data_IF_274345659811
#
_entry.id   IF_274345659811
#
_cell.length_a   1.000
_cell.length_b   1.000
_cell.length_c   1.000
_cell.angle_alpha   90.00
_cell.angle_beta   90.00
_cell.angle_gamma   90.00
#
_symmetry.space_group_name_H-M   'P 1'
#
loop_
_entity.id
_entity.type
_entity.pdbx_description
1 polymer ?
#
# COMPACT_ATOMS: atom_id res chain seq x y z
N UNK A 1 6.69 -44.91 -22.64
CA UNK A 1 7.19 -44.10 -21.63
C UNK A 1 6.49 -42.72 -21.43
N UNK A 2 4.63 -43.32 -21.31
CA UNK A 2 3.72 -42.82 -20.70
C UNK A 2 3.20 -42.92 -19.22
N UNK A 3 3.50 -44.05 -18.49
CA UNK A 3 3.76 -44.26 -17.17
C UNK A 3 4.21 -44.20 -16.01
N UNK A 4 5.21 -43.38 -16.44
CA UNK A 4 5.94 -42.56 -15.15
C UNK A 4 5.34 -41.24 -14.57
N UNK A 5 4.66 -40.61 -15.38
CA UNK A 5 3.90 -39.15 -15.28
C UNK A 5 2.13 -39.39 -14.56
N UNK A 6 1.68 -40.32 -14.62
CA UNK A 6 0.55 -40.65 -13.93
C UNK A 6 0.58 -41.21 -12.55
N UNK A 7 1.88 -41.76 -11.99
CA UNK A 7 2.20 -41.80 -11.01
C UNK A 7 2.87 -40.87 -9.66
N UNK A 8 3.44 -39.74 -10.59
CA UNK A 8 3.66 -38.38 -9.78
C UNK A 8 2.58 -37.54 -9.50
N UNK A 9 1.75 -37.87 -10.29
CA UNK A 9 0.76 -37.16 -10.26
C UNK A 9 0.19 -37.43 -8.92
N UNK A 10 0.10 -39.19 -8.82
CA UNK A 10 -1.20 -39.45 -7.66
C UNK A 10 -0.15 -39.66 -6.14
N UNK A 11 0.98 -39.52 -6.31
CA UNK A 11 1.80 -39.16 -5.08
C UNK A 11 1.68 -37.63 -4.29
N UNK A 12 1.75 -36.78 -5.45
CA UNK A 12 0.91 -35.65 -5.04
C UNK A 12 -0.04 -35.34 -4.36
N UNK A 13 -1.12 -35.75 -4.85
CA UNK A 13 -2.56 -35.85 -4.29
C UNK A 13 -2.65 -36.46 -3.26
N UNK A 14 -1.73 -37.06 -2.60
CA UNK A 14 -1.71 -37.90 -1.04
C UNK A 14 -1.06 -37.00 0.03
N UNK A 15 -0.41 -36.10 -0.52
CA UNK A 15 0.27 -35.57 0.11
C UNK A 15 -0.54 -34.07 0.58
N UNK A 16 -1.41 -33.34 0.35
CA UNK A 16 -2.14 -32.54 0.49
C UNK A 16 -3.33 -32.89 1.48
N UNK A 17 -3.67 -34.33 1.58
CA UNK A 17 -4.36 -34.37 2.51
C UNK A 17 -4.69 -34.48 4.43
N UNK A 18 -3.36 -34.52 4.79
CA UNK A 18 -2.92 -34.58 6.03
C UNK A 18 -2.70 -33.00 7.07
N UNK A 19 -2.89 -31.98 6.34
CA UNK A 19 -3.25 -30.89 6.90
C UNK A 19 -4.40 -30.14 8.09
N UNK A 20 -5.58 -30.95 9.04
CA UNK A 20 -6.33 -30.78 9.28
C UNK A 20 -6.13 -31.53 10.50
N UNK A 21 -5.68 -31.05 11.54
CA UNK A 21 -5.58 -31.73 12.63
C UNK A 21 -6.12 -30.71 14.09
N UNK A 22 -7.37 -31.23 14.41
CA UNK A 22 -7.92 -29.37 15.60
C UNK A 22 -7.20 -29.77 16.82
N UNK A 23 -6.80 -28.95 16.98
CA UNK A 23 -6.87 -28.32 18.75
C UNK A 23 -8.20 -28.06 19.03
N UNK A 24 -8.61 -28.81 20.12
CA UNK A 24 -9.69 -29.20 21.07
C UNK A 24 -8.90 -28.80 22.21
N UNK A 25 -8.72 -27.86 23.13
CA UNK A 25 -8.07 -27.23 24.12
C UNK A 25 -9.10 -26.63 25.20
N UNK A 26 -9.63 -27.69 26.08
CA UNK A 26 -10.24 -27.85 27.53
C UNK A 26 -10.58 -26.28 28.40
N UNK A 27 -11.53 -26.08 28.93
CA UNK A 27 -12.12 -25.19 29.77
C UNK A 27 -10.95 -24.87 31.06
N UNK A 28 -10.41 -23.83 31.15
CA UNK A 28 -10.33 -22.77 32.09
C UNK A 28 -10.72 -21.88 32.95
N UNK A 29 -11.85 -22.38 33.90
CA UNK A 29 -12.38 -20.89 34.44
C UNK A 29 -11.44 -20.19 35.00
N UNK A 30 -11.12 -18.73 34.57
CA UNK A 30 -10.89 -18.19 35.26
C UNK A 30 -11.68 -16.74 35.30
N UNK A 31 -11.47 -16.20 36.81
CA UNK A 31 -11.88 -15.28 37.62
C UNK A 31 -11.79 -13.71 36.91
N UNK A 32 -13.09 -13.14 36.76
CA UNK A 32 -13.11 -11.69 36.15
C UNK A 32 -12.04 -11.04 36.89
N UNK A 33 -11.42 -10.20 35.92
CA UNK A 33 -10.62 -9.15 36.72
C UNK A 33 -10.95 -7.59 37.45
N UNK A 34 -11.08 -7.41 38.46
CA UNK A 34 -11.68 -6.75 39.58
C UNK A 34 -11.50 -5.35 38.70
N UNK A 35 -11.94 -4.23 38.05
CA UNK A 35 -11.83 -2.86 37.76
C UNK A 35 -11.90 -2.10 38.70
N UNK A 36 -10.30 -2.15 38.86
CA UNK A 36 -10.04 -0.66 39.76
C UNK A 36 -10.62 0.88 39.38
N UNK A 37 -11.20 1.36 40.15
CA UNK A 37 -11.34 3.35 39.73
C UNK A 37 -10.14 4.23 39.03
N UNK A 38 -10.62 4.33 38.02
CA UNK A 38 -9.33 5.41 37.93
C UNK A 38 -9.44 6.83 38.32
N UNK A 39 -8.08 6.82 39.46
CA UNK A 39 -8.33 8.81 39.93
C UNK A 39 -8.46 9.36 39.23
N UNK A 40 -9.95 10.51 39.70
CA UNK A 40 -10.05 11.29 39.30
C UNK A 40 -9.06 12.42 38.99
N UNK A 41 -8.32 13.07 37.65
CA UNK A 41 -7.44 13.91 36.73
C UNK A 41 -8.45 15.04 37.73
N UNK A 42 -8.00 16.30 38.18
CA UNK A 42 -8.79 17.31 38.41
C UNK A 42 -7.68 18.27 37.30
N UNK A 43 -8.88 19.32 36.43
CA UNK A 43 -9.41 19.32 35.16
C UNK A 43 -7.86 21.07 35.71
N UNK A 44 -7.05 20.81 34.90
CA UNK A 44 -6.30 22.22 35.40
C UNK A 44 -5.94 22.60 34.05
N UNK A 45 -6.92 23.67 33.32
CA UNK A 45 -6.79 24.66 32.59
C UNK A 45 -5.63 25.45 32.49
N UNK A 46 -4.44 25.16 31.37
CA UNK A 46 -3.39 25.89 30.87
C UNK A 46 -3.62 25.73 29.30
N UNK A 47 -4.49 27.16 28.55
CA UNK A 47 -4.74 26.70 27.15
C UNK A 47 -3.12 27.72 26.88
N UNK A 48 -2.25 27.08 26.42
CA UNK A 48 -1.16 27.43 26.37
C UNK A 48 -1.66 27.73 24.16
N UNK A 49 -1.48 29.56 24.40
CA UNK A 49 -1.94 29.51 23.02
C UNK A 49 -0.42 28.81 21.83
N UNK A 50 -0.78 27.61 21.12
CA UNK A 50 -0.23 27.63 19.84
C UNK A 50 0.52 28.54 19.24
N UNK A 51 1.72 29.74 19.11
CA UNK A 51 1.78 30.19 17.90
C UNK A 51 1.10 30.04 16.22
N UNK A 52 0.01 30.21 15.80
CA UNK A 52 -0.31 29.87 14.27
C UNK A 52 0.42 30.32 13.76
N UNK A 53 2.11 29.98 13.58
CA UNK A 53 2.76 30.08 11.74
C UNK A 53 1.95 29.56 11.13
N UNK A 54 1.26 30.57 10.26
CA UNK A 54 1.19 30.22 8.87
C UNK A 54 2.27 30.03 8.08
N UNK A 55 3.01 28.61 8.55
CA UNK A 55 4.01 28.61 7.23
C UNK A 55 2.88 28.46 6.17
N UNK A 56 3.06 29.05 5.00
CA UNK A 56 2.69 28.43 3.90
C UNK A 56 3.41 27.51 3.31
N UNK A 57 2.92 26.54 3.36
CA UNK A 57 3.79 25.30 2.80
C UNK A 57 3.19 25.29 1.33
N UNK A 58 4.32 26.19 0.46
CA UNK A 58 4.18 25.74 -1.07
C UNK A 58 4.40 24.73 -1.70
N UNK A 59 3.04 23.55 -1.71
CA UNK A 59 2.72 22.61 -1.92
C UNK A 59 3.20 22.47 -3.66
N UNK A 60 4.34 21.71 -3.86
CA UNK A 60 5.14 21.57 -5.30
C UNK A 60 3.66 21.13 -6.09
N UNK A 61 3.38 21.70 -7.23
CA UNK A 61 2.37 21.83 -7.94
C UNK A 61 2.38 20.73 -9.18
N UNK A 62 1.67 19.44 -8.31
CA UNK A 62 2.01 18.19 -9.55
C UNK A 62 1.09 18.66 -10.62
N UNK A 63 1.45 18.02 -11.36
CA UNK A 63 1.07 18.37 -12.99
C UNK A 63 -0.02 16.77 -12.67
N UNK A 64 -1.18 17.06 -12.64
CA UNK A 64 -2.06 16.07 -13.18
C UNK A 64 -1.99 15.77 -14.75
N UNK A 65 -1.53 14.59 -15.20
CA UNK A 65 -1.71 14.67 -16.63
C UNK A 65 -2.86 14.92 -16.89
N UNK A 66 -2.96 15.29 -18.40
CA UNK A 66 -4.13 15.96 -19.15
C UNK A 66 -5.45 15.61 -18.74
N UNK A 67 -5.59 14.21 -18.56
CA UNK A 67 -6.93 12.98 -18.82
C UNK A 67 -6.91 12.28 -17.17
N UNK A 68 -5.48 12.11 -16.35
CA UNK A 68 -5.95 11.05 -15.46
C UNK A 68 -6.33 12.05 -13.86
N UNK A 69 -6.64 10.91 -13.19
CA UNK A 69 -7.05 11.63 -11.73
C UNK A 69 -5.83 11.29 -11.00
N UNK A 70 -4.79 10.92 -11.46
CA UNK A 70 -3.43 10.73 -10.56
C UNK A 70 -2.13 11.65 -11.17
N UNK A 71 -1.54 12.27 -10.22
CA UNK A 71 -0.45 12.48 -10.65
C UNK A 71 0.51 11.71 -11.23
N UNK A 72 1.23 12.61 -12.04
CA UNK A 72 2.17 11.93 -12.85
C UNK A 72 3.07 12.71 -12.78
N UNK A 73 4.58 12.14 -12.80
CA UNK A 73 6.21 12.88 -12.80
C UNK A 73 5.73 13.57 -14.87
N UNK A 74 7.05 14.69 -14.30
CA UNK A 74 6.65 15.76 -15.70
C UNK A 74 7.35 15.19 -16.61
N UNK A 75 8.10 14.04 -16.27
CA UNK A 75 8.48 13.28 -17.79
C UNK A 75 8.01 12.14 -18.29
N UNK A 76 6.89 12.05 -18.01
CA UNK A 76 6.08 10.98 -18.23
C UNK A 76 6.16 10.70 -19.29
N UNK A 77 5.93 9.01 -19.95
CA UNK A 77 5.62 9.20 -21.57
C UNK A 77 4.89 7.94 -21.96
N UNK A 78 4.06 7.93 -23.12
CA UNK A 78 3.43 6.84 -23.09
C UNK A 78 2.45 6.58 -22.41
N UNK A 79 2.12 7.47 -21.99
CA UNK A 79 0.51 7.64 -20.89
C UNK A 79 -0.88 7.05 -21.12
N UNK A 80 -1.01 5.77 -20.91
CA UNK A 80 -2.61 5.40 -20.85
C UNK A 80 -3.48 4.37 -20.36
N UNK A 81 -4.69 5.20 -20.56
CA UNK A 81 -5.71 4.93 -19.39
C UNK A 81 -6.61 3.52 -19.67
N UNK A 82 -6.83 2.73 -19.36
CA UNK A 82 -8.01 1.70 -20.02
C UNK A 82 -8.20 1.41 -18.78
N UNK A 83 -9.78 1.29 -18.24
CA UNK A 83 -10.54 0.92 -17.28
C UNK A 83 -9.99 1.38 -15.89
N UNK A 84 -10.13 2.78 -15.87
CA UNK A 84 -8.89 3.22 -14.42
C UNK A 84 -7.82 2.78 -14.15
N UNK A 85 -7.24 2.13 -14.43
CA UNK A 85 -5.64 1.80 -14.33
C UNK A 85 -4.82 2.79 -15.99
N UNK A 86 -3.90 3.48 -15.00
CA UNK A 86 -3.12 4.50 -15.71
C UNK A 86 -1.53 3.44 -15.81
N UNK A 87 -1.09 3.38 -16.89
CA UNK A 87 -0.02 3.67 -17.32
C UNK A 87 0.96 4.25 -18.01
N UNK A 88 2.32 4.19 -17.57
CA UNK A 88 3.03 5.34 -18.43
C UNK A 88 4.55 4.66 -18.14
N UNK A 89 5.35 5.55 -18.64
CA UNK A 89 7.23 5.34 -18.74
C UNK A 89 7.96 6.43 -18.06
N UNK A 90 8.66 6.17 -17.64
CA UNK A 90 9.48 7.82 -16.68
C UNK A 90 10.84 6.97 -16.87
N UNK A 91 11.85 8.20 -16.65
CA UNK A 91 13.47 8.00 -16.56
C UNK A 91 13.64 8.03 -15.26
N UNK A 92 12.83 8.43 -14.17
CA UNK A 92 13.48 8.25 -12.96
C UNK A 92 13.46 6.96 -12.49
N UNK A 93 14.06 6.81 -11.55
CA UNK A 93 14.92 5.85 -10.55
C UNK A 93 13.79 5.07 -9.52
N UNK A 94 13.69 3.65 -9.81
CA UNK A 94 12.58 3.67 -8.55
C UNK A 94 12.65 4.17 -7.33
N UNK A 95 13.67 4.73 -6.64
CA UNK A 95 13.39 5.25 -5.64
C UNK A 95 12.78 6.69 -5.76
N UNK A 96 13.08 6.84 -6.91
CA UNK A 96 12.36 8.69 -7.02
C UNK A 96 11.05 8.21 -7.33
N UNK A 97 10.92 7.46 -8.27
CA UNK A 97 9.09 7.50 -8.05
C UNK A 97 8.27 6.95 -7.54
N UNK A 98 8.89 6.55 -6.11
CA UNK A 98 7.95 5.96 -4.91
C UNK A 98 8.47 7.28 -4.37
N UNK A 99 9.42 8.44 -3.84
CA UNK A 99 9.80 9.57 -3.17
C UNK A 99 8.47 10.14 -4.14
N UNK A 100 8.49 10.23 -5.81
CA UNK A 100 7.60 10.97 -6.19
C UNK A 100 5.97 10.96 -5.53
N UNK A 101 5.62 9.63 -5.47
CA UNK A 101 4.06 9.18 -5.04
C UNK A 101 4.08 9.30 -4.12
N UNK A 102 4.76 9.40 -2.53
CA UNK A 102 5.15 9.46 -1.23
C UNK A 102 4.49 10.90 -1.16
N UNK A 103 5.64 12.07 -1.81
CA UNK A 103 5.38 13.43 -1.11
C UNK A 103 3.93 13.94 -2.38
N UNK A 104 3.33 13.27 -3.34
CA UNK A 104 2.44 13.82 -3.65
C UNK A 104 1.05 13.47 -3.65
N UNK A 105 0.95 11.99 -3.01
CA UNK A 105 -0.45 11.70 -1.88
C UNK A 105 -0.18 12.09 -0.30
N UNK A 106 0.58 12.50 0.25
CA UNK A 106 1.20 13.21 1.36
C UNK A 106 0.32 14.50 1.64
N UNK A 107 0.34 15.35 0.26
CA UNK A 107 -0.04 16.22 0.20
C UNK A 107 -1.27 16.63 -0.51
N UNK A 108 -1.99 15.28 -1.06
CA UNK A 108 -3.35 15.19 -0.85
C UNK A 108 -4.09 14.56 0.81
N UNK A 109 -3.09 14.67 1.81
CA UNK A 109 -4.11 13.58 2.77
C UNK A 109 -4.16 12.13 2.76
N UNK A 110 -3.68 11.35 2.18
CA UNK A 110 -3.26 10.30 1.70
C UNK A 110 -2.15 9.07 2.69
N UNK A 111 -3.02 8.08 2.99
CA UNK A 111 -1.63 7.85 3.54
C UNK A 111 -1.21 6.03 3.15
N UNK A 112 -0.03 5.66 3.44
CA UNK A 112 0.81 4.72 2.58
C UNK A 112 0.15 3.77 3.83
N UNK A 113 0.13 2.46 3.18
CA UNK A 113 0.38 1.00 3.59
C UNK A 113 1.27 0.04 3.99
N UNK A 114 2.46 1.10 4.75
CA UNK A 114 3.69 0.06 4.96
C UNK A 114 3.77 -1.45 4.72
N UNK A 115 3.37 -1.70 5.53
CA UNK A 115 2.70 -3.56 5.25
C UNK A 115 2.65 -4.17 4.18
N UNK A 116 2.24 -3.26 2.95
CA UNK A 116 2.08 -3.56 1.64
C UNK A 116 2.82 -2.79 0.61
N UNK A 117 4.11 -2.59 1.23
CA UNK A 117 5.22 -1.66 0.31
C UNK A 117 6.30 -2.84 0.76
N UNK A 118 6.49 -3.06 -0.78
CA UNK A 118 7.45 -4.31 -1.19
C UNK A 118 8.24 -3.40 -2.15
N UNK A 119 9.61 -3.55 -2.14
CA UNK A 119 10.52 -3.52 -2.85
C UNK A 119 11.55 -4.25 -3.24
N UNK A 120 11.75 -4.68 -4.37
CA UNK A 120 13.25 -6.39 -4.47
C UNK A 120 13.24 -6.09 -5.96
N UNK A 121 14.71 -6.53 -6.73
CA UNK A 121 15.01 -6.52 -7.62
C UNK A 121 14.25 -5.50 -8.66
N UNK A 122 14.41 -4.38 -9.11
CA UNK A 122 13.74 -3.09 -10.08
C UNK A 122 12.32 -3.32 -9.78
N UNK A 123 11.46 -3.93 -8.87
CA UNK A 123 10.32 -3.85 -8.69
C UNK A 123 9.63 -3.75 -7.62
N UNK A 124 8.52 -2.63 -7.78
CA UNK A 124 8.01 -2.17 -5.88
C UNK A 124 7.02 -2.09 -6.55
N UNK A 125 5.76 -1.62 -5.08
CA UNK A 125 4.40 -1.93 -4.79
C UNK A 125 4.67 -1.14 -4.02
N UNK A 126 3.62 0.34 -4.00
CA UNK A 126 2.91 0.92 -3.01
C UNK A 126 1.42 0.92 -3.07
N UNK A 127 1.07 1.31 -1.41
CA UNK A 127 -0.87 0.80 -1.55
C UNK A 127 -0.66 2.89 -0.56
N UNK A 128 -1.74 2.96 -1.22
CA UNK A 128 -1.99 4.61 -0.35
C UNK A 128 -3.98 4.56 -0.17
N UNK A 129 -4.05 4.74 0.95
CA UNK A 129 -5.46 4.73 1.55
C UNK A 129 -5.78 6.34 1.58
N UNK A 130 -6.92 6.79 1.39
CA UNK A 130 -8.25 7.89 1.76
C UNK A 130 -8.30 8.24 0.60
N UNK A 131 -8.42 7.33 -0.86
CA UNK A 131 -8.97 7.99 -2.14
C UNK A 131 -11.05 8.32 -1.58
N UNK A 132 -11.37 8.68 -2.11
CA UNK A 132 -12.62 9.14 -2.22
C UNK A 132 -13.59 8.28 -2.39
N UNK A 133 -13.21 7.06 -2.98
CA UNK A 133 -14.14 5.65 -3.47
C UNK A 133 -14.19 5.09 -2.47
N UNK A 134 -13.15 4.94 -1.28
CA UNK A 134 -12.75 3.98 -0.36
C UNK A 134 -12.25 3.13 -0.87
N UNK A 135 -11.69 2.97 -2.38
CA UNK A 135 -10.56 2.18 -2.35
C UNK A 135 -9.17 2.78 -1.93
N UNK A 136 -8.32 1.74 -1.90
CA UNK A 136 -6.84 1.98 -2.13
C UNK A 136 -6.14 1.93 -3.71
N UNK A 137 -5.31 3.37 -3.30
CA UNK A 137 -4.41 3.46 -4.77
C UNK A 137 -3.25 2.37 -4.88
N UNK A 138 -3.30 1.59 -5.87
CA UNK A 138 -2.13 0.46 -5.59
C UNK A 138 -1.44 1.27 -6.89
N UNK A 139 0.08 1.46 -6.89
CA UNK A 139 1.02 2.16 -7.28
C UNK A 139 2.35 1.22 -7.59
N UNK A 140 2.53 0.62 -8.86
CA UNK A 140 3.44 -0.83 -9.30
C UNK A 140 4.12 -0.08 -9.96
N UNK A 141 5.93 -0.31 -10.20
CA UNK A 141 6.88 0.40 -10.62
C UNK A 141 7.46 -0.90 -11.38
N UNK A 142 8.07 -1.20 -12.65
CA UNK A 142 9.30 -2.13 -13.07
C UNK A 142 10.23 -1.78 -13.80
N UNK A 143 11.20 -1.73 -13.24
CA UNK A 143 12.68 -1.30 -14.02
C UNK A 143 12.82 -2.83 -15.49
N UNK A 144 12.74 -1.28 -16.86
CA UNK A 144 12.74 -1.94 -18.16
C UNK A 144 14.88 -2.51 -18.38
N UNK A 145 15.20 -2.21 -17.52
CA UNK A 145 16.63 -2.55 -17.89
C UNK A 145 17.38 -1.62 -19.01
N UNK A 146 16.90 -0.64 -19.48
CA UNK A 146 17.01 0.30 -20.35
C UNK A 146 17.47 1.85 -20.11
N UNK A 147 17.09 2.02 -18.44
CA UNK A 147 16.90 3.22 -17.90
C UNK A 147 16.13 3.77 -17.93
N UNK A 148 15.16 3.05 -18.14
CA UNK A 148 13.38 3.53 -18.00
C UNK A 148 12.64 3.02 -17.03
N UNK A 149 12.22 3.42 -16.39
CA UNK A 149 10.80 2.32 -15.36
C UNK A 149 9.30 2.52 -16.15
N UNK A 150 8.54 1.12 -16.16
CA UNK A 150 7.14 1.24 -16.19
C UNK A 150 6.05 1.41 -14.91
N UNK A 151 5.54 2.43 -14.69
CA UNK A 151 4.33 2.41 -13.46
C UNK A 151 3.13 2.46 -14.25
N UNK A 152 2.61 1.40 -13.17
CA UNK A 152 1.32 1.52 -13.01
C UNK A 152 0.16 1.72 -12.19
N UNK A 153 -0.87 2.34 -12.04
CA UNK A 153 -1.31 3.20 -10.86
C UNK A 153 -2.94 2.67 -10.94
N UNK A 154 -3.93 2.39 -9.89
CA UNK A 154 -5.51 1.82 -10.14
C UNK A 154 -6.02 1.78 -8.79
N UNK A 155 -7.09 1.74 -8.51
CA UNK A 155 -7.57 1.93 -7.08
C UNK A 155 -8.13 0.11 -7.38
N UNK A 156 -7.93 -0.43 -5.96
CA UNK A 156 -8.40 -1.90 -5.69
C UNK A 156 -8.94 -1.81 -4.25
N UNK A 157 -9.72 -2.77 -4.51
CA UNK A 157 -10.49 -3.05 -2.80
C UNK A 157 -8.68 -4.30 -2.61
N UNK A 158 -8.44 -3.94 -1.36
CA UNK A 158 -7.44 -4.60 -0.87
C UNK A 158 -7.33 -4.47 1.06
#
# INVERSE_FOLDING_TARGET
MKKSNTIFALVMLVLASLACQAVTGDGGSGEAPQIQPLPSVEETESIQQIPTEEESQEYPDYSFGSDTEFPLPDDAQNVTEVAGTVNYQTKLSLDDVMKFYRDAFASLGYTERELLTTVSDGVFSIVFDGHESGQAIVIQGVDLGDGSMNVNIRLEDV
#
